data_IF_675195269907
#
_entry.id   IF_675195269907
#
_cell.length_a   1.000
_cell.length_b   1.000
_cell.length_c   1.000
_cell.angle_alpha   90.00
_cell.angle_beta   90.00
_cell.angle_gamma   90.00
#
_symmetry.space_group_name_H-M   'P 1'
#
loop_
_entity.id
_entity.type
_entity.pdbx_description
1 polymer ?
#
# COMPACT_ATOMS: atom_id res chain seq x y z
N UNK A 1 29.84 -8.52 8.84
CA UNK A 1 28.67 -7.16 9.12
C UNK A 1 27.56 -7.79 8.35
N UNK A 2 26.85 -8.91 8.80
CA UNK A 2 25.08 -9.24 8.73
C UNK A 2 24.63 -7.50 8.11
N UNK A 3 24.10 -7.32 7.12
CA UNK A 3 23.24 -6.03 7.57
C UNK A 3 21.42 -6.82 7.74
N UNK A 4 20.81 -6.40 8.50
CA UNK A 4 19.96 -6.58 9.10
C UNK A 4 19.05 -6.73 7.80
N UNK A 5 18.11 -7.74 7.87
CA UNK A 5 16.67 -7.89 7.24
C UNK A 5 15.58 -7.43 8.53
N UNK A 6 15.13 -6.32 8.43
CA UNK A 6 14.06 -5.53 8.81
C UNK A 6 13.12 -6.23 8.00
N UNK A 7 11.89 -6.28 7.72
CA UNK A 7 10.96 -6.57 7.08
C UNK A 7 11.13 -5.21 6.63
N UNK A 8 11.44 -4.36 6.25
CA UNK A 8 11.09 -2.99 5.43
C UNK A 8 9.87 -2.28 5.48
N UNK A 9 9.47 -2.65 6.44
CA UNK A 9 8.27 -1.51 7.04
C UNK A 9 8.82 -0.19 6.82
N UNK A 10 8.99 0.75 5.74
CA UNK A 10 9.48 1.99 5.29
C UNK A 10 8.33 2.74 5.97
N UNK A 11 8.43 2.59 7.11
CA UNK A 11 7.66 4.23 7.94
C UNK A 11 8.11 5.44 7.23
N UNK A 12 7.79 6.01 6.83
CA UNK A 12 8.01 7.54 6.40
C UNK A 12 8.25 8.18 7.46
N UNK A 13 8.88 8.56 8.33
CA UNK A 13 8.86 9.53 9.41
C UNK A 13 8.97 10.65 8.91
N UNK A 14 7.37 11.08 8.45
CA UNK A 14 7.23 12.61 8.29
C UNK A 14 6.34 13.22 9.14
N UNK A 15 7.27 13.72 10.49
CA UNK A 15 6.57 14.15 11.54
C UNK A 15 5.99 15.70 11.00
N UNK A 16 4.44 15.58 11.04
CA UNK A 16 3.69 16.96 10.91
C UNK A 16 3.96 17.81 12.08
N UNK A 17 3.87 19.14 11.65
CA UNK A 17 3.93 20.29 12.77
C UNK A 17 2.19 19.67 13.41
N UNK A 18 2.00 20.22 14.86
CA UNK A 18 0.91 19.88 15.86
C UNK A 18 -0.22 20.05 15.24
N UNK A 19 -1.17 19.39 14.31
CA UNK A 19 -2.35 19.66 13.94
C UNK A 19 -3.46 19.72 15.22
N UNK A 20 -4.11 20.98 15.36
CA UNK A 20 -4.71 20.91 16.39
C UNK A 20 -6.00 19.84 16.09
N UNK A 21 -5.85 18.89 17.46
CA UNK A 21 -6.93 17.41 17.48
C UNK A 21 -8.16 18.20 17.39
N UNK A 22 -8.64 18.04 16.05
CA UNK A 22 -10.55 17.95 16.01
C UNK A 22 -10.79 16.37 16.60
N UNK A 23 -11.84 16.45 17.95
CA UNK A 23 -12.37 15.21 16.86
C UNK A 23 -13.63 15.68 16.48
N UNK A 24 -12.97 14.98 15.08
CA UNK A 24 -14.56 14.67 14.55
C UNK A 24 -14.45 13.34 13.94
N UNK A 25 -16.15 12.52 14.72
CA UNK A 25 -16.02 11.31 14.16
C UNK A 25 -15.99 11.03 12.49
N UNK A 26 -14.99 9.95 12.25
CA UNK A 26 -14.49 10.24 10.32
C UNK A 26 -15.80 9.48 9.75
N UNK A 27 -16.02 11.42 9.07
CA UNK A 27 -17.35 11.21 8.21
C UNK A 27 -16.63 10.30 7.05
N UNK A 28 -17.07 8.96 7.19
CA UNK A 28 -16.93 8.14 6.03
C UNK A 28 -18.00 8.71 4.60
N UNK A 29 -18.78 9.70 4.59
CA UNK A 29 -19.49 10.88 4.14
C UNK A 29 -18.65 11.06 2.99
N UNK A 30 -17.42 11.18 2.68
CA UNK A 30 -16.21 11.66 1.28
C UNK A 30 -15.92 10.35 0.38
N UNK A 31 -15.98 9.59 0.95
CA UNK A 31 -15.55 7.80 0.04
C UNK A 31 -16.10 8.06 -1.32
N UNK A 32 -15.79 7.57 -2.26
CA UNK A 32 -16.17 7.20 -3.50
C UNK A 32 -16.76 5.59 -3.32
N UNK A 33 -16.11 5.21 -2.75
CA UNK A 33 -15.93 3.28 -2.51
C UNK A 33 -17.57 3.48 -1.37
N UNK A 34 -17.21 4.55 -0.48
CA UNK A 34 -18.48 4.36 0.27
C UNK A 34 -19.49 4.03 0.24
N UNK A 35 -20.81 3.59 0.69
CA UNK A 35 -22.22 3.51 -0.14
C UNK A 35 -22.63 2.47 -1.16
N UNK A 36 -21.47 2.11 -1.59
CA UNK A 36 -21.31 0.89 -3.14
C UNK A 36 -22.46 -0.28 -2.11
N UNK A 37 -22.53 -0.39 -1.00
CA UNK A 37 -23.11 -1.72 -0.51
C UNK A 37 -22.56 -3.07 -0.05
N UNK A 38 -20.89 -2.69 -0.29
CA UNK A 38 -19.91 -3.92 0.35
C UNK A 38 -20.31 -3.45 1.80
N UNK A 39 -19.80 -4.84 2.52
CA UNK A 39 -19.63 -4.99 3.85
C UNK A 39 -18.11 -4.09 3.89
N UNK A 40 -18.25 -4.04 5.44
CA UNK A 40 -17.17 -2.69 5.50
C UNK A 40 -16.25 -3.26 6.81
N UNK A 41 -15.02 -3.47 6.56
CA UNK A 41 -14.08 -3.78 7.87
C UNK A 41 -13.70 -2.23 8.22
N UNK A 42 -13.46 -1.95 9.37
CA UNK A 42 -13.50 -0.74 9.90
C UNK A 42 -11.64 -1.06 10.73
N UNK A 43 -11.07 -0.49 10.56
CA UNK A 43 -9.99 -0.69 11.26
C UNK A 43 -9.50 0.52 12.21
N UNK A 44 -8.86 1.22 12.94
CA UNK A 44 -8.37 1.92 13.62
C UNK A 44 -7.41 1.97 14.36
N UNK A 45 -5.78 2.80 13.75
CA UNK A 45 -4.10 2.46 14.13
C UNK A 45 -4.36 3.55 15.12
N UNK A 46 -3.26 3.47 16.20
CA UNK A 46 -2.66 4.40 16.93
C UNK A 46 -1.12 3.92 16.97
N UNK A 47 -0.57 4.88 17.55
CA UNK A 47 0.86 4.54 18.13
C UNK A 47 0.99 3.06 18.63
N UNK A 48 0.19 2.85 19.58
CA UNK A 48 0.06 1.58 20.61
C UNK A 48 -0.75 0.73 20.62
N UNK A 49 -1.64 0.72 19.81
CA UNK A 49 -3.03 -0.25 19.41
C UNK A 49 -3.37 -0.22 17.68
N UNK A 50 -4.13 -1.24 17.77
CA UNK A 50 -5.29 -1.50 16.58
C UNK A 50 -6.47 -2.28 17.04
N UNK A 51 -7.11 -0.96 16.91
CA UNK A 51 -8.70 -1.81 16.51
C UNK A 51 -9.60 -2.10 15.91
N UNK A 52 -9.44 -3.53 15.28
CA UNK A 52 -10.37 -3.84 14.27
C UNK A 52 -11.36 -4.78 15.31
N UNK A 53 -12.51 -5.66 14.08
CA UNK A 53 -13.38 -6.73 14.53
C UNK A 53 -12.61 -7.97 14.75
N UNK A 54 -13.06 -8.66 15.77
CA UNK A 54 -12.26 -10.34 15.90
C UNK A 54 -12.84 -11.06 14.36
N UNK A 55 -13.68 -10.70 13.84
CA UNK A 55 -14.13 -11.75 12.63
C UNK A 55 -14.97 -11.08 11.91
N UNK A 56 -14.13 -11.21 10.18
CA UNK A 56 -15.22 -10.47 9.46
C UNK A 56 -15.55 -11.65 8.41
N UNK A 57 -16.73 -11.61 7.58
CA UNK A 57 -17.30 -12.68 6.47
C UNK A 57 -16.33 -12.11 5.57
N UNK A 58 -16.16 -13.57 4.92
CA UNK A 58 -15.75 -13.36 3.42
C UNK A 58 -16.14 -13.30 2.09
N UNK A 59 -15.67 -12.62 0.89
CA UNK A 59 -15.95 -11.64 0.15
C UNK A 59 -15.61 -10.04 -0.22
N UNK A 60 -16.04 -9.40 -1.48
CA UNK A 60 -15.66 -8.20 -1.40
C UNK A 60 -15.48 -7.56 -0.34
N UNK A 61 -14.65 -6.86 0.22
CA UNK A 61 -15.19 -6.10 1.43
C UNK A 61 -14.26 -4.47 1.56
N UNK A 62 -15.21 -3.60 1.45
CA UNK A 62 -14.64 -2.16 1.90
C UNK A 62 -14.14 -2.13 3.00
N UNK A 63 -12.81 -1.79 2.61
CA UNK A 63 -11.75 -1.31 3.56
C UNK A 63 -11.52 0.22 4.26
N UNK A 64 -11.67 0.52 5.59
CA UNK A 64 -12.09 1.62 6.20
C UNK A 64 -10.80 1.64 7.11
N UNK A 65 -9.37 2.50 6.92
CA UNK A 65 -8.25 2.28 7.57
C UNK A 65 -7.93 3.69 8.03
N UNK A 66 -8.30 3.94 9.45
CA UNK A 66 -8.23 5.32 9.89
C UNK A 66 -6.99 5.35 10.91
N UNK A 67 -5.91 6.31 10.43
CA UNK A 67 -5.03 6.64 11.79
C UNK A 67 -4.91 7.87 12.34
N UNK A 68 -5.41 7.54 13.50
CA UNK A 68 -5.75 8.36 14.48
C UNK A 68 -4.61 8.66 15.25
N UNK A 69 -2.90 8.05 15.16
CA UNK A 69 -1.62 8.09 15.85
C UNK A 69 -0.76 8.98 15.11
N UNK A 70 0.32 9.33 15.37
CA UNK A 70 1.15 10.45 15.09
C UNK A 70 2.40 10.13 14.43
N UNK A 71 2.31 8.82 13.53
CA UNK A 71 3.40 8.24 12.59
C UNK A 71 2.68 7.86 11.75
N UNK A 72 3.16 7.79 9.99
CA UNK A 72 2.53 7.30 9.49
C UNK A 72 2.44 5.77 9.12
N UNK A 73 1.82 5.10 8.59
CA UNK A 73 1.41 3.65 8.53
C UNK A 73 1.56 2.85 6.79
N UNK A 74 2.31 1.99 7.10
CA UNK A 74 2.11 1.34 5.40
C UNK A 74 1.86 0.03 6.10
N UNK A 75 0.53 -0.48 5.87
CA UNK A 75 -0.08 -1.35 6.40
C UNK A 75 -0.28 -2.68 4.88
N UNK A 76 -0.35 -4.22 5.04
CA UNK A 76 -0.85 -4.86 3.97
C UNK A 76 -1.41 -6.14 4.76
N UNK A 77 -1.96 -6.64 4.14
CA UNK A 77 -3.00 -7.89 4.75
C UNK A 77 -2.33 -9.42 4.01
N UNK A 78 -2.16 -10.38 4.68
CA UNK A 78 -2.03 -11.56 4.42
C UNK A 78 -2.97 -12.49 4.95
N UNK A 79 -3.68 -13.66 4.19
CA UNK A 79 -3.76 -14.51 4.48
C UNK A 79 -2.98 -15.89 4.64
N UNK A 80 -2.95 -16.65 5.57
CA UNK A 80 -1.70 -17.60 6.01
C UNK A 80 -2.04 -18.94 5.00
N UNK A 81 -0.53 -19.50 4.59
CA UNK A 81 -0.80 -20.70 3.95
C UNK A 81 -2.07 -21.10 4.73
N UNK A 82 -2.41 -22.87 4.62
CA UNK A 82 -3.64 -23.57 5.17
C UNK A 82 -2.68 -24.26 6.03
N UNK A 83 -1.52 -24.74 5.87
CA UNK A 83 -0.32 -25.24 6.99
C UNK A 83 0.46 -24.52 7.78
N UNK A 84 0.05 -23.21 8.14
CA UNK A 84 0.35 -22.48 8.42
C UNK A 84 -0.80 -21.56 10.09
N UNK A 85 0.01 -22.34 11.22
CA UNK A 85 -1.28 -21.92 12.11
C UNK A 85 -0.78 -20.39 12.89
N UNK A 86 -1.74 -19.69 13.33
CA UNK A 86 -1.52 -18.11 13.63
C UNK A 86 -0.48 -18.33 14.51
N UNK A 87 -0.56 -19.33 15.46
CA UNK A 87 0.57 -19.11 16.72
C UNK A 87 2.15 -19.00 16.06
N UNK A 88 1.83 -19.65 15.47
CA UNK A 88 3.30 -20.21 13.90
C UNK A 88 3.67 -18.83 13.99
N UNK A 89 2.44 -18.54 13.10
CA UNK A 89 3.07 -17.03 12.27
C UNK A 89 3.54 -16.11 13.07
N UNK A 90 2.58 -15.62 14.11
CA UNK A 90 3.32 -14.48 15.17
C UNK A 90 4.28 -14.61 15.49
N UNK A 91 4.65 -16.00 15.95
CA UNK A 91 6.09 -16.55 16.62
C UNK A 91 7.22 -16.34 15.29
N UNK A 92 6.81 -16.58 14.22
CA UNK A 92 7.71 -16.53 12.87
C UNK A 92 8.13 -14.90 12.54
N UNK A 93 7.13 -14.07 13.26
CA UNK A 93 6.72 -12.93 12.38
C UNK A 93 7.55 -11.27 13.74
N UNK A 94 7.53 -12.46 14.81
CA UNK A 94 8.07 -11.56 16.36
C UNK A 94 9.12 -10.63 16.00
N UNK A 95 9.39 -10.17 17.15
CA UNK A 95 10.01 -8.87 17.10
C UNK A 95 11.93 -9.58 17.31
N UNK A 96 11.89 -10.77 17.30
CA UNK A 96 13.52 -11.32 16.93
C UNK A 96 13.71 -11.38 15.65
N UNK A 97 12.49 -11.87 14.71
CA UNK A 97 12.67 -12.41 13.40
C UNK A 97 13.78 -11.80 12.61
N UNK A 98 14.79 -12.48 12.27
CA UNK A 98 16.02 -12.00 11.10
C UNK A 98 15.94 -11.73 10.20
N UNK A 99 15.05 -12.44 9.50
CA UNK A 99 14.67 -13.07 7.85
C UNK A 99 13.04 -13.27 7.61
N UNK A 100 12.44 -12.99 6.63
CA UNK A 100 10.68 -13.67 6.63
C UNK A 100 10.73 -14.93 6.56
N UNK A 101 9.81 -15.49 7.38
CA UNK A 101 9.73 -17.24 7.67
C UNK A 101 9.73 -17.74 5.74
N UNK A 102 10.16 -18.67 5.61
CA UNK A 102 10.10 -19.03 3.93
C UNK A 102 8.64 -19.28 3.30
N UNK A 103 7.59 -19.23 4.33
CA UNK A 103 6.40 -19.77 3.86
C UNK A 103 5.58 -18.26 3.52
N UNK A 104 6.55 -17.03 3.85
CA UNK A 104 6.05 -15.54 3.55
C UNK A 104 5.19 -15.05 2.57
N UNK A 105 6.40 -15.81 1.79
CA UNK A 105 5.42 -15.55 0.31
C UNK A 105 4.80 -16.41 -0.50
N UNK A 106 4.61 -17.63 -0.38
CA UNK A 106 3.55 -18.51 0.02
C UNK A 106 2.31 -17.84 0.34
N UNK A 107 2.20 -17.12 0.28
CA UNK A 107 0.44 -16.29 1.76
C UNK A 107 -0.39 -15.96 0.75
N UNK A 108 -1.45 -15.46 0.79
CA UNK A 108 -2.08 -15.03 -0.33
C UNK A 108 -2.57 -12.86 0.40
N UNK A 109 -1.59 -12.35 -0.74
CA UNK A 109 -1.96 -11.13 -0.48
C UNK A 109 -2.98 -10.39 -1.50
N UNK A 110 -4.52 -10.00 -0.81
CA UNK A 110 -5.73 -9.59 -1.21
C UNK A 110 -5.66 -7.99 -1.83
N UNK A 111 -4.61 -7.54 -1.70
CA UNK A 111 -4.17 -6.03 -1.24
C UNK A 111 -4.81 -5.29 -0.21
N UNK A 112 -4.38 -4.35 0.12
CA UNK A 112 -4.71 -3.58 1.12
C UNK A 112 -4.56 -1.79 0.87
N UNK A 113 -5.45 -1.02 1.71
CA UNK A 113 -4.63 0.16 1.71
C UNK A 113 -3.43 0.41 1.68
N UNK A 114 -3.02 1.54 0.97
CA UNK A 114 -1.62 1.89 0.81
C UNK A 114 -1.46 2.81 2.16
N UNK A 115 0.12 3.49 2.20
CA UNK A 115 0.40 4.70 3.29
C UNK A 115 -0.96 5.36 3.56
N UNK A 116 -0.75 5.39 4.93
CA UNK A 116 -1.93 6.38 5.35
C UNK A 116 -0.97 7.29 6.30
N UNK A 117 -1.02 8.27 6.25
CA UNK A 117 -0.63 9.45 7.25
C UNK A 117 -1.49 10.05 8.12
N UNK A 118 -0.97 10.42 9.41
CA UNK A 118 -1.51 10.75 10.74
C UNK A 118 -2.56 11.71 10.72
N UNK A 119 -3.74 11.13 10.96
CA UNK A 119 -5.30 11.69 10.89
C UNK A 119 -6.04 11.82 9.81
N UNK A 120 -5.24 11.05 8.58
CA UNK A 120 -5.59 10.16 7.47
C UNK A 120 -6.75 8.88 7.56
N UNK A 121 -8.07 9.06 6.53
CA UNK A 121 -8.72 8.12 6.36
C UNK A 121 -8.29 7.17 5.09
N UNK A 122 -7.59 6.24 5.34
CA UNK A 122 -7.83 5.58 3.37
C UNK A 122 -8.66 4.30 3.36
N UNK A 123 -9.38 4.36 2.38
CA UNK A 123 -10.34 3.37 1.59
C UNK A 123 -9.53 2.42 0.74
N UNK A 124 -9.59 0.83 0.19
CA UNK A 124 -9.44 0.32 -0.24
C UNK A 124 -10.82 -0.69 -0.19
N UNK A 125 -11.29 -1.04 -2.01
CA UNK A 125 -11.99 -2.18 -1.85
C UNK A 125 -10.98 -3.67 -2.32
N UNK A 126 -11.12 -4.54 -1.14
CA UNK A 126 -10.08 -6.21 -1.30
C UNK A 126 -11.54 -7.14 -1.36
N UNK A 127 -11.24 -8.33 -2.37
CA UNK A 127 -11.70 -9.85 -2.42
C UNK A 127 -11.00 -10.62 -1.26
N UNK A 128 -12.18 -10.77 0.10
CA UNK A 128 -11.11 -11.46 0.95
C UNK A 128 -11.64 -12.92 1.00
N UNK A 129 -10.63 -13.90 1.05
CA UNK A 129 -11.02 -15.56 0.98
C UNK A 129 -11.40 -15.78 2.55
N UNK A 130 -11.75 -16.92 3.15
CA UNK A 130 -11.86 -17.15 4.12
C UNK A 130 -10.58 -18.09 4.37
N UNK A 131 -9.91 -17.72 6.08
CA UNK A 131 -8.96 -18.48 6.50
C UNK A 131 -8.45 -17.38 7.83
N UNK A 132 -7.23 -17.74 8.05
CA UNK A 132 -6.68 -16.82 9.14
C UNK A 132 -5.83 -15.66 8.32
N UNK A 133 -6.17 -14.42 8.76
CA UNK A 133 -5.64 -13.17 8.05
C UNK A 133 -4.78 -12.58 8.95
N UNK A 134 -3.09 -12.07 8.91
CA UNK A 134 -2.65 -11.21 9.31
C UNK A 134 -2.29 -9.87 8.72
N UNK A 135 -3.29 -8.56 9.77
CA UNK A 135 -2.58 -7.62 9.29
C UNK A 135 -1.09 -7.21 9.80
N UNK A 136 -0.40 -6.77 8.62
CA UNK A 136 0.92 -6.45 9.09
C UNK A 136 1.48 -4.64 8.79
N UNK A 137 1.59 -3.92 10.19
CA UNK A 137 2.84 -2.84 9.89
C UNK A 137 3.16 -2.92 11.10
N UNK A 138 4.37 -2.24 11.96
CA UNK A 138 5.10 -2.60 13.02
C UNK A 138 4.86 -3.54 13.65
N UNK A 139 3.14 -4.34 13.80
CA UNK A 139 2.79 -5.69 14.37
C UNK A 139 1.94 -6.27 13.89
N UNK A 140 2.08 -7.38 13.54
CA UNK A 140 1.03 -8.65 13.28
C UNK A 140 -0.07 -8.85 14.21
N UNK A 141 -1.28 -8.81 13.32
CA UNK A 141 -2.52 -8.43 13.93
C UNK A 141 -3.50 -9.38 13.67
N UNK A 142 -3.94 -10.00 14.11
CA UNK A 142 -4.89 -11.86 13.36
C UNK A 142 -6.53 -10.61 13.13
N UNK A 143 -6.49 -11.33 12.50
CA UNK A 143 -8.21 -11.46 11.71
C UNK A 143 -8.51 -12.48 11.43
N UNK A 144 -10.12 -13.08 11.96
CA UNK A 144 -10.19 -14.36 11.28
C UNK A 144 -11.63 -13.89 10.05
N UNK A 145 -11.24 -14.02 9.22
CA UNK A 145 -12.27 -14.03 7.69
C UNK A 145 -13.01 -15.46 7.80
N UNK A 146 -14.02 -15.74 7.93
CA UNK A 146 -15.55 -16.41 8.33
C UNK A 146 -15.50 -17.02 6.44
N UNK A 147 -16.22 -17.81 6.37
CA UNK A 147 -16.97 -18.53 5.14
C UNK A 147 -18.26 -17.96 5.54
N UNK A 148 -19.18 -17.19 3.93
CA UNK A 148 -20.16 -16.42 4.31
C UNK A 148 -21.20 -17.56 3.81
N UNK A 149 -22.05 -18.03 4.77
CA UNK A 149 -23.26 -18.59 4.56
C UNK A 149 -24.22 -17.55 3.57
N UNK A 150 -24.18 -16.33 3.98
CA UNK A 150 -25.23 -16.05 2.69
C UNK A 150 -24.69 -15.17 1.48
N UNK A 151 -26.03 -15.03 0.57
CA UNK A 151 -25.64 -14.48 -0.49
C UNK A 151 -25.14 -13.48 -0.73
N UNK A 152 -23.65 -13.27 -1.23
CA UNK A 152 -23.12 -12.20 -1.52
C UNK A 152 -23.71 -11.10 -1.62
N UNK A 153 -23.58 -9.86 -0.69
CA UNK A 153 -24.25 -8.62 -0.92
C UNK A 153 -24.37 -7.41 -2.56
N UNK A 154 -22.65 -7.43 -2.52
CA UNK A 154 -22.57 -7.40 -4.26
C UNK A 154 -21.52 -8.23 -4.41
N UNK A 155 -21.07 -8.36 -5.85
CA UNK A 155 -20.48 -9.17 -6.89
C UNK A 155 -19.81 -7.99 -8.04
N UNK A 156 -20.14 -6.87 -7.88
CA UNK A 156 -19.82 -6.40 -8.97
C UNK A 156 -19.00 -5.36 -8.72
N UNK A 157 -17.51 -5.23 -9.90
CA UNK A 157 -16.65 -3.85 -9.11
C UNK A 157 -16.95 -3.13 -8.77
N UNK A 158 -16.23 -2.22 -7.95
CA UNK A 158 -16.43 -0.75 -7.66
C UNK A 158 -16.23 -0.23 -9.29
N UNK A 159 -17.18 1.25 -10.21
CA UNK A 159 -16.61 1.67 -10.83
C UNK A 159 -15.23 2.58 -10.72
N UNK A 160 -14.45 2.39 -11.81
CA UNK A 160 -13.05 3.19 -11.78
C UNK A 160 -12.86 3.83 -13.12
N UNK A 161 -11.83 5.02 -12.60
CA UNK A 161 -11.59 6.03 -13.73
C UNK A 161 -10.34 5.36 -14.27
N UNK A 162 -9.60 4.37 -13.62
CA UNK A 162 -8.23 3.86 -14.51
C UNK A 162 -7.90 2.21 -13.66
N UNK A 163 -7.18 2.19 -14.63
CA UNK A 163 -6.53 0.83 -14.41
C UNK A 163 -5.15 0.83 -14.03
N UNK A 164 -4.98 0.00 -13.27
CA UNK A 164 -2.88 -0.03 -13.08
C UNK A 164 -2.68 -1.64 -13.22
N UNK A 165 -2.10 -1.78 -13.96
CA UNK A 165 -1.60 -3.40 -13.94
C UNK A 165 -0.29 -3.43 -13.39
N UNK A 166 0.03 -3.94 -12.42
CA UNK A 166 1.80 -4.26 -11.71
C UNK A 166 1.92 -5.52 -13.07
N UNK A 167 3.05 -5.43 -12.92
CA UNK A 167 4.09 -7.04 -13.63
C UNK A 167 5.52 -6.77 -12.80
N UNK A 168 6.24 -7.67 -12.98
CA UNK A 168 7.72 -7.65 -12.94
C UNK A 168 8.39 -6.88 -13.12
N UNK A 169 9.06 -5.90 -11.93
CA UNK A 169 9.49 -4.53 -12.10
C UNK A 169 9.09 -3.35 -12.53
N UNK A 170 7.90 -3.31 -13.10
CA UNK A 170 6.74 -2.03 -13.62
C UNK A 170 5.33 -2.15 -12.84
N UNK A 171 4.57 -1.12 -14.40
CA UNK A 171 3.38 -0.55 -14.00
C UNK A 171 3.47 -0.19 -15.54
N UNK A 172 1.67 -0.67 -15.60
CA UNK A 172 0.82 -0.52 -16.90
C UNK A 172 0.00 0.64 -16.27
N UNK A 173 -0.27 2.06 -16.84
CA UNK A 173 -1.40 2.92 -16.46
C UNK A 173 -1.99 4.09 -17.98
N UNK A 174 -2.93 4.23 -16.93
CA UNK A 174 -3.04 5.32 -18.41
C UNK A 174 -2.14 6.40 -18.94
N UNK A 175 -1.87 7.06 -20.34
CA UNK A 175 -0.98 7.78 -20.72
C UNK A 175 -1.14 9.48 -20.16
N UNK A 176 -2.52 9.48 -19.34
CA UNK A 176 -3.02 10.88 -18.81
C UNK A 176 -3.79 10.29 -17.57
N UNK A 177 -3.57 10.56 -16.60
CA UNK A 177 -4.32 10.82 -14.81
C UNK A 177 -4.97 12.20 -14.84
N UNK A 178 -6.11 12.36 -14.68
CA UNK A 178 -6.83 13.37 -14.84
C UNK A 178 -7.05 13.85 -13.47
N UNK A 179 -6.86 15.23 -12.71
CA UNK A 179 -6.94 15.54 -11.52
C UNK A 179 -8.35 15.73 -10.59
N UNK A 180 -8.26 15.42 -9.03
CA UNK A 180 -9.43 14.96 -8.58
C UNK A 180 -9.60 13.91 -8.06
N UNK A 181 -10.55 13.82 -7.21
CA UNK A 181 -11.04 12.62 -6.50
C UNK A 181 -11.08 11.11 -7.43
N UNK A 182 -10.53 10.27 -7.23
CA UNK A 182 -11.08 9.21 -8.45
C UNK A 182 -10.75 7.62 -7.94
N UNK A 183 -11.27 6.62 -8.44
CA UNK A 183 -11.22 5.00 -8.07
C UNK A 183 -10.38 4.71 -9.19
N UNK A 184 -9.38 3.50 -8.75
CA UNK A 184 -8.35 3.38 -9.17
C UNK A 184 -8.67 1.64 -8.83
N UNK A 185 -8.89 0.77 -10.07
CA UNK A 185 -8.69 -1.07 -10.16
C UNK A 185 -7.13 -0.75 -10.24
N UNK A 186 -6.63 -1.40 -9.47
CA UNK A 186 -5.06 -1.94 -9.65
C UNK A 186 -5.07 -3.47 -9.52
N UNK A 187 -4.62 -3.89 -10.50
CA UNK A 187 -4.52 -6.01 -10.57
C UNK A 187 -2.89 -6.26 -11.09
N UNK A 188 -3.04 -7.37 -10.16
CA UNK A 188 -1.41 -8.12 -10.61
C UNK A 188 -1.70 -8.93 -11.54
N UNK A 189 -0.87 -8.48 -12.66
CA UNK A 189 -0.67 -9.50 -13.23
C UNK A 189 0.70 -10.19 -14.11
N UNK A 190 1.33 -9.86 -13.35
CA UNK A 190 2.81 -10.38 -13.09
C UNK A 190 2.38 -11.90 -12.36
N UNK A 191 3.34 -12.43 -12.04
CA UNK A 191 4.14 -13.69 -11.39
C UNK A 191 4.54 -13.34 -9.98
N UNK A 192 4.88 -12.32 -9.21
CA UNK A 192 5.47 -12.46 -8.06
C UNK A 192 4.31 -11.07 -7.43
N UNK A 193 4.00 -11.34 -5.94
CA UNK A 193 3.68 -10.25 -5.29
C UNK A 193 4.04 -8.64 -5.51
N UNK A 194 3.09 -7.76 -5.87
CA UNK A 194 3.25 -6.42 -5.89
C UNK A 194 2.98 -5.52 -5.05
N UNK A 195 3.11 -4.33 -4.96
CA UNK A 195 2.54 -3.16 -4.66
C UNK A 195 2.59 -1.84 -5.19
N UNK A 196 1.83 -0.84 -5.05
CA UNK A 196 1.84 0.52 -5.74
C UNK A 196 1.46 1.25 -3.81
N UNK A 197 2.91 1.86 -3.61
CA UNK A 197 2.86 2.95 -2.90
C UNK A 197 2.70 3.95 -3.91
N UNK A 198 1.78 4.66 -3.68
CA UNK A 198 1.92 6.39 -4.38
C UNK A 198 1.95 7.92 -3.22
N UNK A 199 3.35 8.00 -4.17
CA UNK A 199 3.99 9.17 -3.33
C UNK A 199 3.01 10.29 -4.55
N UNK A 200 3.31 11.69 -3.75
CA UNK A 200 3.57 13.13 -4.97
C UNK A 200 4.47 14.21 -4.53
N UNK A 201 5.30 14.21 -5.34
CA UNK A 201 6.85 15.11 -5.42
C UNK A 201 6.20 16.61 -5.19
N UNK A 202 6.57 17.33 -4.66
CA UNK A 202 6.20 18.97 -4.61
C UNK A 202 7.50 19.61 -5.81
N UNK A 203 8.65 18.72 -6.26
CA UNK A 203 9.37 18.98 -7.44
C UNK A 203 9.43 17.87 -8.33
N UNK A 204 9.80 18.23 -9.74
CA UNK A 204 10.29 16.78 -10.37
C UNK A 204 11.17 16.46 -10.32
N UNK A 205 10.61 14.90 -10.84
CA UNK A 205 11.51 13.84 -10.26
C UNK A 205 11.78 12.81 -11.50
N UNK A 206 12.45 12.03 -11.46
CA UNK A 206 13.00 10.95 -12.42
C UNK A 206 12.20 9.28 -11.50
N UNK A 207 12.33 8.34 -12.15
CA UNK A 207 12.51 7.15 -11.31
C UNK A 207 13.66 6.59 -10.51
N UNK A 208 14.68 7.43 -11.42
CA UNK A 208 16.46 6.89 -10.70
C UNK A 208 16.64 7.89 -9.72
N UNK A 209 16.01 8.92 -9.73
CA UNK A 209 16.13 10.25 -8.23
C UNK A 209 15.22 9.28 -7.36
N UNK A 210 14.35 8.69 -7.63
CA UNK A 210 12.92 8.35 -6.77
C UNK A 210 14.03 7.01 -5.77
N UNK A 211 14.69 6.13 -7.01
CA UNK A 211 15.11 4.76 -6.43
C UNK A 211 16.38 5.27 -5.56
N UNK A 212 17.05 6.39 -6.16
CA UNK A 212 18.50 7.21 -5.67
C UNK A 212 17.97 7.80 -4.11
N UNK A 213 17.48 8.40 -3.86
CA UNK A 213 16.50 8.68 -2.38
C UNK A 213 16.18 7.68 -1.69
N UNK A 214 15.72 6.88 -2.08
CA UNK A 214 15.43 5.86 -0.93
C UNK A 214 16.23 4.16 -0.59
N UNK A 215 17.15 4.74 -0.96
CA UNK A 215 18.99 4.02 -1.60
C UNK A 215 19.47 4.68 -0.62
N UNK A 216 19.63 6.23 -0.69
CA UNK A 216 20.23 6.98 0.38
C UNK A 216 19.88 6.98 1.74
N UNK A 217 18.52 7.04 2.00
CA UNK A 217 18.40 6.72 3.34
C UNK A 217 18.73 5.86 4.15
N UNK A 218 19.36 4.73 3.17
CA UNK A 218 19.64 3.63 3.65
C UNK A 218 21.13 3.84 4.58
N UNK A 219 22.06 4.99 4.08
CA UNK A 219 23.26 5.72 4.22
C UNK A 219 23.48 6.83 5.00
N UNK A 220 22.71 7.59 4.84
CA UNK A 220 22.80 9.21 5.63
C UNK A 220 21.44 9.77 5.01
N UNK A 221 20.59 10.24 5.95
CA UNK A 221 19.33 11.06 5.87
C UNK A 221 19.51 12.56 5.34
N UNK A 222 21.12 13.09 5.53
CA UNK A 222 21.36 14.58 4.96
C UNK A 222 22.53 14.25 3.89
N UNK A 223 22.04 12.78 3.38
CA UNK A 223 23.02 13.20 1.71
C UNK A 223 22.54 13.99 0.61
N UNK A 224 23.08 14.75 -0.15
CA UNK A 224 22.38 15.72 -0.80
C UNK A 224 22.01 15.26 -2.44
N UNK A 225 20.30 15.84 -2.63
CA UNK A 225 19.70 15.02 -3.43
C UNK A 225 20.50 14.60 -4.93
N UNK A 226 20.55 13.18 -5.31
CA UNK A 226 21.30 13.30 -6.42
C UNK A 226 20.86 14.11 -7.58
N UNK A 227 21.41 14.72 -8.66
CA UNK A 227 21.12 15.13 -9.57
C UNK A 227 20.20 16.22 -9.81
N UNK A 228 20.28 16.74 -8.01
CA UNK A 228 18.66 17.83 -8.33
C UNK A 228 17.26 16.97 -8.03
N UNK A 229 17.41 16.36 -7.48
CA UNK A 229 16.25 15.19 -7.26
C UNK A 229 15.09 16.00 -5.76
N UNK A 230 13.93 15.16 -5.77
CA UNK A 230 13.47 15.25 -4.51
C UNK A 230 14.21 14.93 -3.14
N UNK A 231 14.01 15.74 -1.84
CA UNK A 231 14.13 14.99 -0.14
C UNK A 231 13.40 14.43 -0.11
N UNK A 232 13.01 14.19 0.92
CA UNK A 232 12.42 13.45 1.83
C UNK A 232 11.07 14.07 2.12
N UNK A 233 11.73 15.73 2.34
CA UNK A 233 10.63 16.55 2.69
C UNK A 233 9.92 17.69 1.63
N UNK A 234 10.30 16.95 0.25
CA UNK A 234 9.67 17.37 -0.82
C UNK A 234 8.32 15.99 -1.48
N UNK A 235 8.42 14.98 -0.62
CA UNK A 235 7.55 14.02 -1.09
C UNK A 235 6.55 13.71 0.05
N UNK A 236 5.38 13.04 -0.56
CA UNK A 236 4.01 13.13 0.11
C UNK A 236 3.41 11.94 -0.25
N UNK A 237 3.41 10.43 0.92
CA UNK A 237 2.69 9.57 0.69
C UNK A 237 0.89 10.15 -0.19
N UNK A 238 0.57 9.76 -0.87
CA UNK A 238 -1.02 9.80 -1.19
C UNK A 238 -2.13 8.34 -1.39
N UNK A 239 -1.29 7.56 -0.66
CA UNK A 239 -2.25 6.50 -0.54
C UNK A 239 -1.48 5.23 -1.61
N UNK A 240 -2.18 4.09 -2.13
CA UNK A 240 -2.23 3.26 -3.11
C UNK A 240 -2.63 2.17 -2.72
N UNK A 241 -1.73 0.67 -2.80
CA UNK A 241 -2.30 -0.61 -2.32
C UNK A 241 -1.30 -1.18 -1.97
N UNK A 242 -1.63 -2.20 -0.60
CA UNK A 242 -0.54 -2.74 -0.24
C UNK A 242 -0.48 -4.15 -0.69
N UNK A 243 0.39 -4.84 -0.63
CA UNK A 243 0.44 -6.17 -1.40
C UNK A 243 -0.47 -6.80 -2.21
N UNK A 244 -0.24 -7.36 -3.43
CA UNK A 244 -1.37 -7.75 -3.99
C UNK A 244 -0.62 -9.24 -4.86
N UNK A 245 -1.24 -10.35 -4.69
CA UNK A 245 -0.50 -11.47 -5.24
C UNK A 245 -1.15 -11.50 -6.65
N UNK A 246 -0.15 -12.01 -7.31
CA UNK A 246 -0.62 -12.53 -8.78
C UNK A 246 -2.28 -13.09 -9.14
N UNK A 247 -2.53 -12.20 -10.04
CA UNK A 247 -3.78 -12.36 -10.05
C UNK A 247 -5.07 -11.73 -9.79
N UNK A 248 -4.63 -11.40 -8.46
CA UNK A 248 -5.33 -10.65 -7.49
C UNK A 248 -5.79 -8.89 -8.26
N UNK A 249 -7.15 -8.46 -7.83
CA UNK A 249 -7.25 -7.08 -7.94
C UNK A 249 -7.96 -6.38 -6.36
N UNK A 250 -7.29 -5.17 -6.52
CA UNK A 250 -7.80 -4.23 -5.40
C UNK A 250 -8.29 -3.04 -6.12
N UNK A 251 -9.06 -2.61 -5.67
CA UNK A 251 -9.43 -0.93 -5.44
C UNK A 251 -9.23 0.35 -4.69
N UNK A 252 -8.36 1.42 -4.94
CA UNK A 252 -8.24 2.52 -3.99
C UNK A 252 -8.68 3.85 -4.41
N UNK A 253 -8.71 4.53 -3.75
CA UNK A 253 -9.18 5.90 -3.90
C UNK A 253 -7.94 6.57 -3.73
N UNK A 254 -7.94 7.66 -4.56
CA UNK A 254 -7.13 8.90 -4.57
C UNK A 254 -7.37 10.05 -4.77
N UNK A 255 -6.73 10.77 -4.06
CA UNK A 255 -7.08 12.57 -4.99
C UNK A 255 -5.73 13.03 -5.32
N UNK A 256 -5.81 13.38 -6.49
CA UNK A 256 -4.62 13.84 -7.61
C UNK A 256 -4.60 15.36 -7.32
N UNK A 257 -3.78 16.02 -6.94
CA UNK A 257 -3.99 17.26 -7.62
C UNK A 257 -2.85 17.32 -8.71
N UNK A 258 -2.94 18.55 -9.72
CA UNK A 258 -1.53 18.91 -10.63
C UNK A 258 -0.52 18.52 -9.80
N UNK A 259 0.56 17.82 -10.69
CA UNK A 259 1.90 17.69 -9.79
C UNK A 259 2.67 16.18 -10.50
N UNK A 260 3.73 15.64 -10.00
CA UNK A 260 4.53 14.94 -10.19
C UNK A 260 4.30 13.85 -9.03
N UNK A 261 3.78 12.39 -9.66
CA UNK A 261 3.88 11.28 -9.04
C UNK A 261 5.22 10.14 -8.77
N UNK A 262 5.16 9.73 -7.94
CA UNK A 262 5.92 8.12 -8.27
C UNK A 262 5.13 7.37 -7.74
N UNK A 263 4.69 5.71 -8.53
CA UNK A 263 4.40 4.30 -8.02
C UNK A 263 5.80 3.77 -7.72
N UNK A 264 5.79 3.26 -6.79
CA UNK A 264 6.63 2.70 -6.19
C UNK A 264 6.35 0.94 -5.30
N UNK A 265 7.27 -0.11 -5.70
CA UNK A 265 7.09 -1.23 -5.34
C UNK A 265 8.79 -1.53 -3.77
N UNK A 266 8.01 -1.85 -2.71
CA UNK A 266 8.90 -2.20 -1.62
C UNK A 266 9.07 -4.03 -1.27
N UNK A 267 7.89 -4.65 -2.25
CA UNK A 267 8.13 -5.88 -2.08
C UNK A 267 9.22 -6.81 -2.30
N UNK A 268 9.98 -7.08 -1.43
CA UNK A 268 11.52 -8.06 -1.93
C UNK A 268 11.08 -9.57 -2.69
N UNK A 269 12.52 -9.30 -3.36
CA UNK A 269 12.60 -10.51 -4.48
C UNK A 269 12.72 -11.71 -4.06
N UNK A 270 12.75 -12.99 -4.02
CA UNK A 270 12.53 -14.07 -3.39
C UNK A 270 13.95 -14.51 -3.57
N UNK A 271 14.67 -13.89 -4.81
CA UNK A 271 15.69 -14.54 -5.35
C UNK A 271 17.00 -13.86 -4.54
N UNK A 272 17.20 -12.40 -4.69
CA UNK A 272 18.12 -11.64 -4.65
C UNK A 272 17.94 -10.93 -3.04
N UNK A 273 16.75 -10.97 -2.61
CA UNK A 273 16.49 -10.38 -1.22
C UNK A 273 15.97 -8.78 -1.29
N UNK A 274 16.73 -8.22 -2.17
CA UNK A 274 15.92 -6.84 -2.50
C UNK A 274 14.69 -6.40 -3.00
N UNK A 275 14.46 -5.36 -2.44
CA UNK A 275 12.78 -4.50 -2.47
C UNK A 275 12.83 -4.33 -4.21
N UNK A 276 12.05 -4.69 -4.96
CA UNK A 276 11.77 -4.18 -6.04
C UNK A 276 12.07 -3.15 -6.49
N UNK A 277 12.34 -1.82 -5.62
CA UNK A 277 12.40 -0.99 -6.05
C UNK A 277 13.80 -0.89 -6.71
N UNK A 278 15.15 -1.26 -5.77
CA UNK A 278 16.57 -1.22 -5.78
C UNK A 278 16.95 -2.14 -7.05
N UNK A 279 15.72 -3.04 -7.69
CA UNK A 279 15.53 -3.72 -8.95
C UNK A 279 15.21 -3.02 -10.46
N UNK A 280 14.68 -1.53 -9.65
CA UNK A 280 14.21 -0.88 -10.66
C UNK A 280 12.73 -0.32 -10.71
N UNK A 281 11.97 -0.92 -9.76
CA UNK A 281 10.23 -0.85 -9.84
C UNK A 281 10.16 0.27 -9.37
N UNK A 282 9.76 1.34 -10.19
CA UNK A 282 9.52 2.92 -10.33
C UNK A 282 8.96 3.42 -11.15
N UNK A 283 7.58 4.18 -11.51
CA UNK A 283 7.49 5.20 -12.30
C UNK A 283 7.00 5.94 -11.90
N UNK A 284 7.34 6.99 -12.71
CA UNK A 284 7.17 8.45 -12.78
C UNK A 284 5.84 9.33 -13.54
N UNK A 285 4.54 9.76 -13.16
CA UNK A 285 3.75 10.60 -14.12
C UNK A 285 3.38 12.14 -13.40
N UNK A 286 2.42 12.72 -14.75
CA UNK A 286 1.98 13.68 -14.36
C UNK A 286 0.88 14.23 -14.32
N UNK A 287 0.22 14.69 -13.05
CA UNK A 287 -1.08 15.36 -13.54
C UNK A 287 -1.34 16.60 -13.56
N UNK A 288 -2.37 17.05 -14.77
CA UNK A 288 -2.04 18.60 -14.97
C UNK A 288 -1.08 19.18 -15.89
N UNK A 289 -1.77 20.40 -16.40
CA UNK A 289 -2.11 20.71 -17.31
C UNK A 289 -1.71 20.94 -18.90
N UNK A 290 -2.21 19.81 -20.04
CA UNK A 290 -1.55 19.58 -21.09
C UNK A 290 -0.33 18.86 -21.02
N UNK A 291 -0.58 17.68 -21.57
CA UNK A 291 -0.35 16.49 -22.55
C UNK A 291 1.30 16.14 -22.18
N UNK A 292 1.77 16.16 -21.30
CA UNK A 292 3.28 15.46 -20.77
C UNK A 292 3.04 14.29 -21.12
N UNK A 293 2.87 13.52 -21.97
CA UNK A 293 2.94 12.05 -21.75
C UNK A 293 3.87 11.36 -21.03
N UNK A 294 3.24 10.72 -19.91
CA UNK A 294 4.23 9.56 -19.17
C UNK A 294 5.28 8.91 -19.87
N UNK A 295 6.11 9.43 -19.29
CA UNK A 295 7.59 8.44 -20.38
C UNK A 295 7.27 6.92 -19.31
N UNK A 296 7.06 6.26 -19.97
CA UNK A 296 6.61 4.62 -19.46
C UNK A 296 8.10 3.90 -19.29
N UNK A 297 8.38 3.85 -18.97
CA UNK A 297 10.00 2.88 -18.88
C UNK A 297 9.58 1.33 -19.90
N UNK A 298 10.60 1.61 -21.18
CA UNK A 298 10.23 0.59 -22.36
C UNK A 298 10.09 -1.03 -21.68
N UNK A 299 9.01 -1.47 -22.04
CA UNK A 299 9.34 -3.23 -21.90
C UNK A 299 10.46 -3.35 -22.38
N UNK A 300 11.25 -4.12 -21.52
CA UNK A 300 12.61 -5.11 -21.75
C UNK A 300 12.45 -6.74 -22.03
#
# INVERSE_FOLDING_TARGET
MKRLFVLVVVSLLLSLAPAAARQATPEVSGSLLAGLGYPELHITVSDDDVELPDQVNAGRTLIVYENVGQESTHPFMLRLPDDVTVDQALADLGPEAMEPPAWFLDADFPGFVGETLPGQTSFAVVDLEAGPHLILHDSAVHLDVVATEATPAVTQNPPSDATVSLFEMGYEFPETLDAGRQVWEVENVGEEPHELLLIRSAVPATAEQIIALFSSESEDENATPVGGGPSFADIDPVGGVGWLSPGATAWTEVDLQPGTYAMICFVFDSETGLPHLMLGMADVFTVGDEGAPAVATPAG
#
